data_IF_589197007070
#
_entry.id   IF_589197007070
#
_cell.length_a   1.000
_cell.length_b   1.000
_cell.length_c   1.000
_cell.angle_alpha   90.00
_cell.angle_beta   90.00
_cell.angle_gamma   90.00
#
_symmetry.space_group_name_H-M   'P 1'
#
loop_
_entity.id
_entity.type
_entity.pdbx_description
1 polymer ?
#
# COMPACT_ATOMS: atom_id res chain seq x y z
N UNK A 1 2.32 22.23 12.81
CA UNK A 1 2.54 21.00 13.05
C UNK A 1 3.58 20.82 12.43
N UNK A 2 5.05 20.58 12.27
CA UNK A 2 5.99 20.34 11.04
C UNK A 2 5.46 18.59 11.09
N UNK A 3 4.68 18.27 10.24
CA UNK A 3 4.64 16.91 9.96
C UNK A 3 5.60 16.04 9.36
N UNK A 4 6.91 16.90 8.90
CA UNK A 4 7.84 16.51 7.87
C UNK A 4 8.82 15.71 9.31
N UNK A 5 8.82 15.81 10.22
CA UNK A 5 9.67 14.99 10.66
C UNK A 5 8.91 13.70 11.28
N UNK A 6 7.95 13.27 11.00
CA UNK A 6 6.94 12.16 11.59
C UNK A 6 6.70 11.28 10.08
N UNK A 7 7.55 12.31 9.27
CA UNK A 7 7.36 10.62 7.91
C UNK A 7 8.62 9.91 7.78
N UNK A 8 7.69 8.37 7.64
CA UNK A 8 8.78 7.66 7.60
C UNK A 8 9.01 7.22 5.58
N UNK A 9 10.78 7.55 5.95
CA UNK A 9 10.81 7.50 4.35
C UNK A 9 11.37 5.89 4.24
N UNK A 10 11.25 5.40 4.89
CA UNK A 10 11.74 3.50 4.53
C UNK A 10 10.15 2.92 4.21
N UNK A 11 9.73 2.27 3.59
CA UNK A 11 8.70 1.68 3.22
C UNK A 11 8.50 0.80 2.30
N UNK A 12 8.36 -0.58 2.61
CA UNK A 12 7.86 -1.73 1.68
C UNK A 12 7.08 -1.79 -0.10
N UNK A 13 7.59 -1.86 -0.84
CA UNK A 13 6.96 -1.60 -2.34
C UNK A 13 6.45 -3.18 -2.39
N UNK A 14 5.60 -3.05 -3.22
CA UNK A 14 5.49 -4.21 -4.09
C UNK A 14 4.57 -3.74 -5.58
N UNK A 15 4.41 -4.57 -6.26
CA UNK A 15 3.82 -3.91 -8.15
C UNK A 15 2.39 -4.28 -7.74
N UNK A 16 1.57 -3.55 -8.80
CA UNK A 16 0.13 -3.88 -8.65
C UNK A 16 -0.48 -4.75 -9.63
N UNK A 17 0.42 -5.40 -10.31
CA UNK A 17 -0.05 -6.56 -10.95
C UNK A 17 0.45 -8.33 -9.96
N UNK A 18 1.27 -7.69 -8.96
CA UNK A 18 1.49 -8.80 -8.03
C UNK A 18 0.12 -9.79 -7.46
N UNK A 19 0.58 -10.91 -7.53
CA UNK A 19 -0.37 -11.76 -6.60
C UNK A 19 -0.45 -11.89 -4.96
N UNK A 20 -1.66 -11.28 -4.92
CA UNK A 20 -1.78 -11.40 -3.08
C UNK A 20 -1.09 -12.64 -2.02
N UNK A 21 -1.03 -13.71 -2.86
CA UNK A 21 -0.45 -14.95 -1.89
C UNK A 21 1.37 -14.29 -2.04
N UNK A 22 1.51 -13.51 -2.38
CA UNK A 22 2.80 -13.48 -2.85
C UNK A 22 3.43 -12.19 -2.16
N UNK A 23 2.69 -11.50 -1.56
CA UNK A 23 2.78 -10.22 -0.97
C UNK A 23 1.95 -10.36 0.81
N UNK A 24 0.97 -11.53 1.04
CA UNK A 24 0.42 -11.62 2.51
C UNK A 24 1.46 -11.71 3.30
N UNK A 25 2.49 -12.60 2.98
CA UNK A 25 3.64 -12.44 4.54
C UNK A 25 4.14 -11.22 4.79
N UNK A 26 4.67 -10.38 3.45
CA UNK A 26 4.91 -8.94 3.91
C UNK A 26 4.22 -8.22 4.08
N UNK A 27 3.15 -8.14 3.84
CA UNK A 27 1.90 -7.62 4.39
C UNK A 27 1.68 -7.31 6.19
N UNK A 28 1.40 -8.84 6.21
CA UNK A 28 1.31 -8.58 7.51
C UNK A 28 2.88 -8.51 8.62
N UNK A 29 3.45 -8.48 8.39
CA UNK A 29 5.03 -8.57 8.75
C UNK A 29 5.20 -6.70 8.97
N UNK A 30 4.66 -5.95 7.71
CA UNK A 30 4.66 -4.30 7.86
C UNK A 30 3.49 -3.94 7.75
N UNK A 31 2.50 -3.92 8.09
CA UNK A 31 1.15 -3.87 8.25
C UNK A 31 0.50 -2.87 6.95
N UNK A 32 1.23 -2.45 6.10
CA UNK A 32 1.17 -2.22 5.16
C UNK A 32 1.96 -2.06 3.65
N UNK A 33 2.21 -1.98 2.35
CA UNK A 33 2.94 -2.51 1.09
C UNK A 33 2.18 -0.81 0.54
N UNK A 34 3.31 -0.40 -0.53
CA UNK A 34 3.19 0.76 -1.39
C UNK A 34 3.23 0.18 -2.57
N UNK A 35 2.20 0.71 -3.18
CA UNK A 35 2.06 -0.11 -4.54
C UNK A 35 2.29 0.65 -5.55
N UNK A 36 3.33 0.06 -6.59
CA UNK A 36 4.05 0.75 -7.77
C UNK A 36 3.06 0.38 -8.91
N UNK A 37 3.27 1.27 -9.85
CA UNK A 37 3.31 0.45 -11.53
C UNK A 37 4.72 1.10 -11.96
N UNK A 38 5.43 0.60 -12.69
CA UNK A 38 6.35 1.40 -13.35
C UNK A 38 6.60 2.79 -12.56
N UNK A 39 7.43 2.03 -11.37
CA UNK A 39 8.06 3.35 -10.21
C UNK A 39 6.81 4.26 -10.21
N UNK A 40 5.68 4.52 -10.36
CA UNK A 40 4.63 5.44 -10.33
C UNK A 40 3.86 4.92 -9.25
N UNK A 41 3.67 6.17 -8.13
CA UNK A 41 2.88 5.05 -6.84
C UNK A 41 1.26 5.86 -7.37
N UNK A 42 0.36 4.11 -7.15
CA UNK A 42 -1.02 4.05 -6.55
C UNK A 42 -1.57 3.76 -5.49
N UNK A 43 -1.10 4.03 -4.83
CA UNK A 43 -1.89 3.63 -3.41
C UNK A 43 -1.14 2.62 -2.41
N UNK A 44 -1.46 2.33 -1.22
CA UNK A 44 -1.30 1.26 -0.33
C UNK A 44 -2.02 0.56 -0.27
N UNK A 45 -1.51 -0.68 -0.15
CA UNK A 45 -2.48 -1.65 0.30
C UNK A 45 -2.38 -1.96 2.03
N UNK A 46 -3.15 -2.36 2.24
CA UNK A 46 -3.55 -2.68 4.08
C UNK A 46 -4.26 -4.01 3.83
N UNK A 47 -4.16 -5.12 5.07
CA UNK A 47 -4.55 -6.19 5.59
C UNK A 47 -6.15 -5.90 5.10
N UNK A 48 -6.63 -4.42 5.75
CA UNK A 48 -8.24 -4.61 5.39
C UNK A 48 -8.57 -4.30 4.02
N UNK A 49 -8.13 -3.91 3.29
CA UNK A 49 -7.96 -3.90 1.62
C UNK A 49 -8.14 -5.34 0.79
N UNK A 50 -7.59 -5.86 1.61
CA UNK A 50 -7.50 -7.77 0.60
C UNK A 50 -8.79 -8.38 1.81
N UNK A 51 -9.52 -7.69 3.01
CA UNK A 51 -10.26 -8.31 3.78
C UNK A 51 -11.59 -7.82 2.92
N UNK A 52 -11.66 -6.47 2.54
CA UNK A 52 -12.80 -5.77 1.90
C UNK A 52 -13.25 -6.40 0.38
N UNK A 53 -11.96 -6.23 -0.03
CA UNK A 53 -12.04 -6.36 -1.85
C UNK A 53 -11.09 -8.17 -1.90
N UNK A 54 -11.67 -9.22 -1.51
CA UNK A 54 -10.82 -10.13 -1.81
C UNK A 54 -10.60 -10.54 -3.17
N UNK A 55 -9.74 -10.02 -3.87
CA UNK A 55 -9.19 -10.56 -5.59
C UNK A 55 -7.71 -10.94 -5.40
N UNK A 56 -7.22 -11.96 -6.46
CA UNK A 56 -5.91 -12.02 -6.87
C UNK A 56 -4.64 -11.38 -6.86
N UNK A 57 -5.11 -9.78 -7.87
CA UNK A 57 -4.02 -9.36 -7.55
C UNK A 57 -4.01 -8.22 -7.14
N UNK A 58 -3.31 -7.06 -6.63
CA UNK A 58 -2.98 -5.83 -5.55
C UNK A 58 -3.48 -4.63 -6.03
N UNK A 59 -3.92 -4.55 -7.10
CA UNK A 59 -4.68 -3.46 -7.59
C UNK A 59 -6.07 -3.49 -7.59
N UNK A 60 -6.59 -4.86 -8.08
CA UNK A 60 -8.02 -4.71 -7.32
C UNK A 60 -8.54 -4.75 -6.68
N UNK A 61 -6.92 -4.74 -5.29
CA UNK A 61 -7.66 -5.07 -3.79
C UNK A 61 -7.82 -3.40 -3.10
N UNK A 62 -7.08 -2.41 -4.01
CA UNK A 62 -6.86 -1.16 -3.74
C UNK A 62 -8.02 -0.53 -3.59
N UNK A 63 -8.36 0.35 -2.35
CA UNK A 63 -9.35 1.51 -2.23
C UNK A 63 -8.37 2.62 -1.70
N UNK A 64 -9.53 3.83 -2.68
CA UNK A 64 -9.01 5.10 -2.54
C UNK A 64 -8.69 5.56 -0.71
N UNK A 65 -7.42 6.11 -0.06
CA UNK A 65 -7.04 6.69 0.54
C UNK A 65 -7.10 8.33 1.01
N UNK A 66 -7.35 8.75 2.13
CA UNK A 66 -7.77 10.61 2.43
C UNK A 66 -6.40 10.45 2.33
N UNK A 67 -6.24 11.77 1.36
CA UNK A 67 -5.53 12.58 1.31
C UNK A 67 -5.02 13.79 2.57
N UNK A 68 -3.41 14.24 2.65
CA UNK A 68 -3.32 15.00 3.72
C UNK A 68 -2.67 15.71 3.05
N UNK A 69 -3.37 17.13 3.42
CA UNK A 69 -2.30 18.07 3.04
C UNK A 69 -1.52 18.85 3.82
N UNK A 70 -0.45 18.87 3.03
CA UNK A 70 1.13 19.27 3.96
C UNK A 70 1.63 20.42 3.53
N UNK A 71 0.88 21.32 3.61
CA UNK A 71 1.19 23.25 4.51
C UNK A 71 1.21 23.18 5.81
#
# INVERSE_FOLDING_TARGET
MKIKHYIQKTFETTDAYAGIDSVEKRLRDNSFLVVLNESSFIGILTPFDIIESPHNLVIDCLHEKPRIDCE
#
